data_IF_610404195084
#
_entry.id   IF_610404195084
#
_cell.length_a   1.000
_cell.length_b   1.000
_cell.length_c   1.000
_cell.angle_alpha   90.00
_cell.angle_beta   90.00
_cell.angle_gamma   90.00
#
_symmetry.space_group_name_H-M   'P 1'
#
loop_
_entity.id
_entity.type
_entity.pdbx_description
1 polymer ?
#
# COMPACT_ATOMS: atom_id res chain seq x y z
N UNK A 1 -0.83 7.15 -9.62
CA UNK A 1 0.60 7.59 -10.04
C UNK A 1 1.10 7.79 -11.15
N UNK A 2 2.06 8.37 -11.74
CA UNK A 2 2.60 8.43 -12.80
C UNK A 2 3.52 7.35 -12.91
N UNK A 3 3.77 6.61 -13.73
CA UNK A 3 5.29 4.86 -13.29
C UNK A 3 6.21 6.09 -13.86
N UNK A 4 7.22 5.79 -12.87
CA UNK A 4 8.50 6.38 -13.05
C UNK A 4 9.34 6.57 -14.37
N UNK A 5 9.33 7.38 -14.67
CA UNK A 5 10.33 7.41 -16.78
C UNK A 5 11.65 6.49 -16.27
N UNK A 6 11.72 5.73 -17.17
CA UNK A 6 12.98 4.96 -17.60
C UNK A 6 14.18 6.12 -18.04
N UNK A 7 14.80 6.37 -17.59
CA UNK A 7 15.93 7.59 -17.81
C UNK A 7 16.93 7.16 -19.17
N UNK A 8 17.34 5.47 -19.14
CA UNK A 8 17.92 4.71 -20.00
C UNK A 8 17.34 3.52 -20.28
N UNK A 9 17.40 3.25 -21.37
CA UNK A 9 16.72 1.99 -21.97
C UNK A 9 17.56 0.97 -23.03
N UNK A 10 18.77 1.38 -22.93
CA UNK A 10 19.64 0.28 -23.11
C UNK A 10 19.97 -0.91 -22.38
N UNK A 11 19.57 -1.87 -22.97
CA UNK A 11 20.51 -3.27 -22.06
C UNK A 11 21.49 -4.00 -22.74
N UNK A 12 22.10 -4.71 -21.49
CA UNK A 12 23.31 -5.45 -22.00
C UNK A 12 23.52 -5.79 -23.16
N UNK A 13 22.72 -6.72 -24.14
CA UNK A 13 22.84 -6.72 -25.66
C UNK A 13 23.10 -5.93 -26.40
N UNK A 14 22.53 -4.63 -25.71
CA UNK A 14 22.60 -3.42 -26.89
C UNK A 14 23.97 -3.18 -26.83
N UNK A 15 24.37 -2.67 -25.66
CA UNK A 15 25.74 -2.16 -25.06
C UNK A 15 27.09 -3.16 -25.83
N UNK A 16 26.67 -4.43 -25.95
CA UNK A 16 27.39 -5.17 -26.60
C UNK A 16 27.41 -5.17 -28.07
N UNK A 17 26.45 -5.14 -29.02
CA UNK A 17 26.38 -5.05 -30.22
C UNK A 17 26.78 -3.90 -30.70
N UNK A 18 26.63 -3.05 -29.66
CA UNK A 18 27.08 -1.22 -30.31
C UNK A 18 28.47 -1.32 -29.98
N UNK A 19 29.53 -1.91 -29.12
CA UNK A 19 30.43 -2.33 -28.74
C UNK A 19 31.34 -3.10 -29.78
N UNK A 20 30.64 -3.95 -30.34
CA UNK A 20 31.36 -4.79 -31.70
C UNK A 20 31.15 -3.98 -32.61
N UNK A 21 30.11 -3.11 -32.70
CA UNK A 21 30.08 -2.24 -34.36
C UNK A 21 30.95 -1.29 -34.11
N UNK A 22 31.10 -0.74 -32.78
CA UNK A 22 32.22 0.18 -32.68
C UNK A 22 33.68 -0.26 -33.36
N UNK A 23 33.99 -1.60 -32.59
CA UNK A 23 35.10 -2.35 -32.65
C UNK A 23 35.39 -2.50 -34.43
N UNK A 24 34.70 -3.25 -35.08
CA UNK A 24 34.29 -3.22 -36.66
C UNK A 24 35.09 -1.75 -36.95
N UNK A 25 34.51 -0.60 -36.74
CA UNK A 25 34.79 0.46 -37.47
C UNK A 25 36.27 1.29 -37.00
N UNK A 26 35.93 0.39 -35.87
CA UNK A 26 37.54 2.10 -35.57
C UNK A 26 38.86 1.06 -35.33
N UNK A 27 38.94 -0.66 -35.40
CA UNK A 27 40.09 -1.72 -35.43
C UNK A 27 39.82 -2.23 -36.26
N UNK A 28 39.83 -2.15 -37.98
CA UNK A 28 40.15 -3.29 -38.72
C UNK A 28 40.76 -3.93 -38.43
N UNK A 29 42.28 -3.71 -37.97
CA UNK A 29 43.09 -4.98 -37.56
C UNK A 29 42.50 -6.37 -36.41
N UNK A 30 41.93 -5.76 -35.58
CA UNK A 30 40.99 -6.73 -34.62
C UNK A 30 40.10 -7.50 -35.73
N UNK A 31 40.11 -8.65 -36.11
CA UNK A 31 39.72 -9.90 -36.96
C UNK A 31 39.09 -10.89 -36.77
N UNK A 32 39.45 -11.31 -35.19
CA UNK A 32 39.18 -12.60 -34.39
C UNK A 32 37.86 -12.01 -33.61
N UNK A 33 36.37 -12.53 -33.52
CA UNK A 33 35.24 -11.88 -32.91
C UNK A 33 34.49 -12.89 -32.27
N UNK A 34 35.16 -14.04 -31.87
CA UNK A 34 34.54 -15.37 -31.15
C UNK A 34 34.13 -15.00 -30.02
N UNK A 35 33.45 -15.86 -29.69
CA UNK A 35 33.33 -15.78 -28.05
C UNK A 35 33.91 -16.19 -27.41
N UNK A 36 35.25 -16.55 -27.59
CA UNK A 36 36.30 -16.84 -27.28
C UNK A 36 37.33 -16.14 -26.60
N UNK A 37 37.14 -15.17 -27.43
CA UNK A 37 37.82 -13.68 -27.94
C UNK A 37 37.96 -12.88 -26.54
N UNK A 38 39.43 -12.71 -26.04
CA UNK A 38 39.36 -12.11 -24.53
C UNK A 38 39.04 -10.82 -24.76
N UNK A 39 39.23 -10.05 -26.20
CA UNK A 39 38.69 -8.82 -26.36
C UNK A 39 37.06 -8.59 -26.43
N UNK A 40 36.68 -9.40 -26.20
CA UNK A 40 35.04 -9.71 -26.35
C UNK A 40 34.42 -10.15 -25.13
N UNK A 41 35.25 -11.06 -24.53
CA UNK A 41 35.07 -11.16 -22.98
C UNK A 41 35.15 -9.52 -21.97
N UNK A 42 35.83 -9.06 -22.88
CA UNK A 42 36.19 -7.11 -21.75
C UNK A 42 35.08 -6.91 -22.03
N UNK A 43 34.80 -7.01 -23.28
CA UNK A 43 33.26 -5.79 -23.73
C UNK A 43 32.13 -6.32 -22.55
N UNK A 44 32.00 -7.59 -22.83
CA UNK A 44 31.25 -8.22 -21.63
C UNK A 44 31.10 -7.59 -20.58
N UNK A 45 32.29 -7.58 -19.84
CA UNK A 45 32.62 -6.82 -18.40
C UNK A 45 31.81 -5.99 -17.99
N UNK A 46 32.68 -5.35 -19.13
CA UNK A 46 32.18 -3.69 -19.24
C UNK A 46 30.55 -3.39 -19.72
N UNK A 47 30.09 -4.30 -20.31
CA UNK A 47 28.75 -4.20 -21.05
C UNK A 47 28.12 -4.31 -19.29
N UNK A 48 28.37 -5.15 -18.75
CA UNK A 48 27.68 -5.54 -17.63
C UNK A 48 28.04 -4.75 -16.37
N UNK A 49 28.87 -3.73 -16.31
CA UNK A 49 29.16 -2.86 -15.14
C UNK A 49 27.93 -1.36 -15.79
N UNK A 50 27.94 -1.58 -16.68
CA UNK A 50 27.35 -0.46 -17.32
C UNK A 50 25.82 -0.48 -17.64
N UNK A 51 25.24 -1.97 -17.66
CA UNK A 51 23.60 -2.14 -17.24
C UNK A 51 23.67 -2.19 -16.19
N UNK A 52 24.51 -2.45 -14.25
CA UNK A 52 24.21 -2.44 -13.07
C UNK A 52 24.19 -0.95 -12.72
N UNK A 53 24.72 0.41 -14.10
CA UNK A 53 24.70 1.72 -13.46
C UNK A 53 23.23 2.15 -14.06
N UNK A 54 23.11 2.05 -15.40
CA UNK A 54 21.75 1.75 -15.82
C UNK A 54 20.53 1.35 -14.79
N UNK A 55 20.66 0.20 -14.10
CA UNK A 55 19.46 0.04 -13.21
C UNK A 55 19.72 1.02 -11.91
N UNK A 56 20.67 1.21 -11.46
CA UNK A 56 20.95 2.40 -10.04
C UNK A 56 20.28 3.46 -10.65
N UNK A 57 20.66 4.24 -11.53
CA UNK A 57 20.15 5.22 -12.81
C UNK A 57 18.23 5.37 -12.52
N UNK A 58 18.14 4.37 -13.05
CA UNK A 58 16.43 4.05 -13.08
C UNK A 58 15.84 3.91 -12.09
N UNK A 59 16.01 3.97 -11.10
CA UNK A 59 15.78 3.53 -9.29
C UNK A 59 16.16 5.46 -8.70
N UNK A 60 16.68 6.26 -9.41
CA UNK A 60 16.49 7.57 -8.75
C UNK A 60 15.41 8.50 -9.12
N UNK A 61 14.36 8.23 -9.92
CA UNK A 61 13.15 8.92 -9.80
C UNK A 61 12.17 8.78 -8.97
N UNK A 62 12.30 7.37 -8.58
CA UNK A 62 11.56 6.99 -7.71
C UNK A 62 12.00 7.62 -5.79
N UNK A 63 13.10 8.22 -6.22
CA UNK A 63 13.86 8.34 -4.50
C UNK A 63 13.64 9.66 -4.55
N UNK A 64 13.78 10.33 -5.63
CA UNK A 64 13.71 11.86 -6.06
C UNK A 64 12.05 12.31 -5.98
N UNK A 65 10.96 11.41 -6.27
CA UNK A 65 9.86 11.54 -5.85
C UNK A 65 9.36 11.43 -4.66
N UNK A 66 9.78 10.97 -3.88
CA UNK A 66 9.58 10.49 -2.42
C UNK A 66 10.45 11.83 -1.78
N UNK A 67 11.56 12.32 -2.55
CA UNK A 67 11.93 13.59 -1.62
C UNK A 67 11.07 14.99 -1.82
N UNK A 68 10.48 15.25 -2.84
CA UNK A 68 10.02 16.20 -3.47
C UNK A 68 8.75 16.42 -2.38
N UNK A 69 8.17 15.00 -2.09
CA UNK A 69 6.93 14.96 -0.98
C UNK A 69 7.39 15.48 0.32
N UNK A 70 8.61 14.85 0.46
CA UNK A 70 9.20 15.41 2.03
C UNK A 70 8.85 16.91 1.64
N UNK A 71 9.86 17.75 0.69
CA UNK A 71 9.87 19.37 0.85
C UNK A 71 8.29 20.12 0.77
N UNK A 72 7.68 19.25 0.00
CA UNK A 72 6.71 19.95 0.20
C UNK A 72 5.64 19.71 1.24
N UNK A 73 6.33 18.83 2.53
CA UNK A 73 5.56 18.72 3.80
C UNK A 73 4.40 17.64 3.28
N UNK A 74 4.83 16.49 2.58
CA UNK A 74 3.81 15.62 3.00
C UNK A 74 4.50 14.50 3.75
N UNK A 75 4.10 13.98 4.87
CA UNK A 75 4.08 13.45 5.78
C UNK A 75 3.36 11.88 5.43
N UNK A 76 4.18 10.68 5.71
CA UNK A 76 3.02 9.48 5.71
C UNK A 76 2.76 9.62 7.22
N UNK A 77 0.82 9.12 7.22
CA UNK A 77 0.25 9.47 8.11
C UNK A 77 0.16 7.76 8.75
N UNK A 78 0.36 8.36 10.63
CA UNK A 78 0.37 6.62 11.22
C UNK A 78 -0.52 6.15 11.12
N UNK A 79 -0.49 4.87 10.83
CA UNK A 79 -2.03 4.05 11.02
C UNK A 79 -2.48 4.69 12.45
N UNK A 80 -3.95 4.61 11.88
CA UNK A 80 -4.41 5.18 12.70
C UNK A 80 -5.75 3.67 13.18
N UNK A 81 -6.17 3.64 14.32
CA UNK A 81 -7.16 2.30 14.99
C UNK A 81 -8.44 2.90 14.36
N UNK A 82 -9.01 1.57 14.07
CA UNK A 82 -9.84 1.42 13.17
C UNK A 82 -11.28 1.98 13.89
N UNK A 83 -12.56 2.69 13.95
CA UNK A 83 -13.77 2.99 14.48
C UNK A 83 -14.98 2.66 14.14
N UNK A 84 -16.01 1.94 14.74
CA UNK A 84 -16.93 1.60 14.38
C UNK A 84 -18.07 1.46 15.35
N UNK A 85 -19.48 1.59 15.12
CA UNK A 85 -20.25 1.42 15.66
C UNK A 85 -20.48 0.09 16.65
N UNK A 86 -20.57 0.12 17.50
CA UNK A 86 -21.56 -1.23 18.43
C UNK A 86 -22.78 -1.22 18.67
N UNK A 87 -24.02 -2.26 18.95
CA UNK A 87 -25.17 -1.87 19.32
C UNK A 87 -25.12 -2.64 20.87
N UNK A 88 -25.27 -2.52 21.90
CA UNK A 88 -25.81 -3.46 23.04
C UNK A 88 -27.32 -3.88 23.14
N UNK A 89 -27.65 -4.65 23.32
CA UNK A 89 -28.88 -5.14 23.43
C UNK A 89 -28.90 -5.75 24.68
N UNK A 90 -30.07 -5.61 26.25
CA UNK A 90 -29.87 -6.63 27.13
C UNK A 90 -30.32 -7.01 27.14
N UNK A 91 -30.29 -8.30 27.78
CA UNK A 91 -31.06 -9.74 27.50
C UNK A 91 -32.28 -9.55 28.02
N UNK A 92 -33.03 -8.80 29.18
CA UNK A 92 -33.98 -8.40 29.77
C UNK A 92 -34.16 -7.19 30.30
N UNK A 93 -35.15 -6.70 30.40
CA UNK A 93 -35.41 -5.32 30.92
C UNK A 93 -34.92 -4.93 32.25
N UNK A 94 -34.55 -4.00 32.53
CA UNK A 94 -33.59 -3.66 33.84
C UNK A 94 -34.41 -2.53 34.20
N UNK A 95 -34.58 -2.70 35.72
CA UNK A 95 -35.37 -1.64 36.42
C UNK A 95 -34.42 -0.31 37.11
N UNK A 96 -33.22 -0.68 36.89
CA UNK A 96 -31.59 0.60 36.62
C UNK A 96 -30.95 0.90 35.66
N UNK A 97 -30.34 2.10 35.53
CA UNK A 97 -29.74 2.24 34.09
C UNK A 97 -28.41 1.34 34.03
N UNK A 98 -28.58 1.10 32.94
CA UNK A 98 -27.24 0.22 32.89
C UNK A 98 -26.19 0.41 32.13
N UNK A 99 -24.83 0.73 33.07
CA UNK A 99 -23.88 1.36 32.66
C UNK A 99 -22.75 0.38 32.06
N UNK A 100 -22.39 0.63 30.26
CA UNK A 100 -21.40 0.39 29.60
C UNK A 100 -20.17 1.34 29.74
N UNK A 101 -19.27 0.75 30.48
CA UNK A 101 -18.49 1.64 31.07
C UNK A 101 -17.46 2.40 29.25
N UNK A 102 -16.93 2.98 29.56
CA UNK A 102 -15.69 3.50 28.21
C UNK A 102 -14.39 2.38 28.64
N UNK A 103 -13.66 2.19 27.41
CA UNK A 103 -13.33 0.88 27.71
C UNK A 103 -13.17 -0.63 27.59
N UNK A 104 -14.43 -0.91 27.97
CA UNK A 104 -15.60 -2.11 27.82
C UNK A 104 -14.98 -2.47 26.22
N UNK A 105 -14.37 -3.64 26.37
CA UNK A 105 -13.78 -4.95 25.50
C UNK A 105 -15.05 -5.72 24.33
N UNK A 106 -15.04 -5.12 23.15
CA UNK A 106 -15.90 -5.44 21.98
C UNK A 106 -15.04 -6.37 21.09
N UNK A 107 -15.96 -7.90 20.23
CA UNK A 107 -14.96 -8.99 20.04
C UNK A 107 -15.43 -9.04 18.44
N UNK A 108 -15.08 -8.77 17.47
CA UNK A 108 -15.70 -9.57 16.21
C UNK A 108 -15.82 -10.79 16.13
N UNK A 109 -16.93 -11.21 15.49
CA UNK A 109 -17.16 -12.66 15.44
C UNK A 109 -15.81 -13.66 15.06
N UNK A 110 -15.55 -14.92 15.83
CA UNK A 110 -14.38 -15.41 15.77
C UNK A 110 -14.86 -15.84 14.15
N UNK A 111 -13.65 -16.11 13.32
CA UNK A 111 -14.37 -16.93 12.48
C UNK A 111 -12.85 -18.09 12.44
N UNK A 112 -12.79 -19.04 11.03
CA UNK A 112 -12.04 -19.82 11.19
C UNK A 112 -10.56 -19.59 10.42
N UNK A 113 -11.02 -18.48 10.02
CA UNK A 113 -9.72 -17.83 8.62
C UNK A 113 -8.79 -16.34 9.62
N UNK A 114 -9.62 -15.81 10.72
CA UNK A 114 -8.85 -15.27 11.07
C UNK A 114 -9.59 -14.81 12.71
N UNK A 115 -8.01 -14.22 13.94
CA UNK A 115 -8.16 -14.54 15.25
C UNK A 115 -9.01 -13.08 15.16
N UNK A 116 -10.24 -13.05 16.38
CA UNK A 116 -11.16 -11.86 16.12
C UNK A 116 -9.90 -10.85 16.60
N UNK A 117 -10.39 -9.60 15.97
CA UNK A 117 -9.97 -8.20 16.78
C UNK A 117 -10.65 -7.45 17.84
N UNK A 118 -9.90 -7.23 18.78
CA UNK A 118 -10.58 -7.22 19.92
C UNK A 118 -10.75 -4.65 19.82
N UNK A 119 -11.11 -4.49 19.78
CA UNK A 119 -11.98 -3.24 20.11
C UNK A 119 -12.52 -2.82 21.50
N UNK A 120 -12.26 -1.40 21.95
CA UNK A 120 -12.69 -1.04 23.19
C UNK A 120 -13.78 0.19 23.14
N UNK A 121 -14.58 0.26 23.98
CA UNK A 121 -15.36 1.51 23.64
C UNK A 121 -14.39 2.77 23.84
N UNK A 122 -15.25 4.08 23.73
CA UNK A 122 -14.68 5.18 23.71
C UNK A 122 -15.11 6.00 24.55
N UNK A 123 -16.24 5.82 24.79
CA UNK A 123 -17.26 6.62 25.88
C UNK A 123 -17.54 5.53 26.50
N UNK A 124 -18.53 5.95 28.04
CA UNK A 124 -19.66 5.38 28.39
C UNK A 124 -21.03 5.63 27.72
N UNK A 125 -21.69 4.83 27.80
CA UNK A 125 -22.80 4.10 27.28
C UNK A 125 -23.50 4.27 28.25
N UNK A 126 -25.29 5.10 28.66
CA UNK A 126 -25.72 4.69 29.88
C UNK A 126 -27.28 4.12 29.23
N UNK A 127 -27.93 2.51 29.49
CA UNK A 127 -28.75 2.08 28.79
C UNK A 127 -29.81 2.46 30.05
N UNK A 128 -30.90 4.00 29.59
CA UNK A 128 -31.62 3.67 30.55
C UNK A 128 -33.20 2.88 30.40
N UNK A 129 -33.86 2.76 31.58
CA UNK A 129 -34.95 2.07 31.92
C UNK A 129 -36.21 2.78 30.73
N UNK A 130 -36.42 2.02 29.51
CA UNK A 130 -37.45 2.69 29.15
C UNK A 130 -38.81 1.67 28.57
N UNK A 131 -39.92 2.77 28.77
CA UNK A 131 -41.27 1.81 28.50
C UNK A 131 -42.39 2.15 26.87
N UNK A 132 -42.27 0.81 26.85
CA UNK A 132 -42.81 1.32 25.35
C UNK A 132 -43.97 1.86 25.77
N UNK A 133 -44.85 3.17 25.09
CA UNK A 133 -45.87 3.48 25.74
C UNK A 133 -46.93 3.15 24.68
N UNK A 134 -46.87 3.82 23.36
CA UNK A 134 -47.61 3.41 22.55
C UNK A 134 -46.68 3.49 21.17
N UNK A 135 -47.14 2.56 19.78
CA UNK A 135 -46.74 2.83 18.71
C UNK A 135 -48.24 3.34 17.82
N UNK A 136 -48.12 3.97 16.93
CA UNK A 136 -49.29 4.27 16.10
C UNK A 136 -48.63 4.26 14.42
N UNK A 137 -49.09 3.67 13.87
CA UNK A 137 -49.04 3.76 12.00
C UNK A 137 -50.51 4.57 11.90
N UNK A 138 -49.95 5.49 10.78
CA UNK A 138 -51.05 5.86 9.59
C UNK A 138 -50.32 5.90 8.28
N UNK A 139 -51.31 5.80 7.54
CA UNK A 139 -51.38 5.92 5.84
C UNK A 139 -50.99 7.18 5.30
N UNK A 140 -49.91 7.42 4.24
CA UNK A 140 -49.98 8.91 3.89
C UNK A 140 -51.14 9.29 3.83
N UNK A 141 -51.64 10.44 4.71
CA UNK A 141 -53.04 10.95 4.66
C UNK A 141 -53.70 11.26 4.92
N UNK A 142 -53.97 10.06 6.12
CA UNK A 142 -54.69 9.92 7.41
C UNK A 142 -54.59 10.43 8.64
N UNK A 143 -55.47 10.84 9.02
CA UNK A 143 -54.67 11.31 10.59
C UNK A 143 -54.39 10.19 11.44
N UNK A 144 -53.61 10.04 12.26
CA UNK A 144 -53.21 9.27 13.47
C UNK A 144 -54.10 9.24 14.44
N UNK A 145 -54.55 7.84 14.89
CA UNK A 145 -55.44 7.33 15.95
C UNK A 145 -54.45 7.11 16.92
#
# INVERSE_FOLDING_TARGET
MLPAPNLDDRTFQGLVDEAKRLVQNRCPEWTDHNVSDPGVTLIEAFAQMVDQLIYRLNRVPDRTYVKFLEMIGVELRAPAAATGRVTCWLSAPQPHPVLVREETLVSTPRTDIHEPIVFSTLRDLSIVPCSFARAGTALVGAEPA
#
